data_IF_516837712163
#
_entry.id   IF_516837712163
#
_cell.length_a   1.000
_cell.length_b   1.000
_cell.length_c   1.000
_cell.angle_alpha   90.00
_cell.angle_beta   90.00
_cell.angle_gamma   90.00
#
_symmetry.space_group_name_H-M   'P 1'
#
loop_
_entity.id
_entity.type
_entity.pdbx_description
1 polymer ?
#
# COMPACT_ATOMS: atom_id res chain seq x y z
N UNK A 1 33.83 67.30 -2.89
CA UNK A 1 33.31 65.66 -2.91
C UNK A 1 33.81 65.46 -1.49
N UNK A 2 32.37 64.48 -1.25
CA UNK A 2 32.50 64.01 -0.05
C UNK A 2 32.20 62.61 -0.49
N UNK A 3 33.27 61.67 -0.14
CA UNK A 3 33.01 59.86 -0.42
C UNK A 3 31.80 59.41 0.91
N UNK A 4 30.44 59.03 0.83
CA UNK A 4 29.78 58.11 1.45
C UNK A 4 30.35 57.05 1.13
N UNK A 5 30.44 56.67 2.35
CA UNK A 5 30.99 55.04 2.18
C UNK A 5 29.10 54.57 3.36
N UNK A 6 28.68 53.56 2.18
CA UNK A 6 27.82 52.61 2.61
C UNK A 6 28.34 51.30 3.76
N UNK A 7 27.80 51.17 4.34
CA UNK A 7 27.96 49.98 5.35
C UNK A 7 27.17 49.22 4.61
N UNK A 8 27.56 48.19 4.40
CA UNK A 8 26.38 46.82 4.63
C UNK A 8 26.41 45.90 5.07
N UNK A 9 25.55 46.41 6.01
CA UNK A 9 25.52 45.22 7.36
C UNK A 9 25.00 44.02 6.79
N UNK A 10 25.76 43.05 7.09
CA UNK A 10 24.98 41.75 6.90
C UNK A 10 24.75 40.85 8.22
N UNK A 11 23.28 41.11 7.88
CA UNK A 11 22.21 40.80 8.94
C UNK A 11 22.33 38.89 9.20
N UNK A 12 23.20 38.39 9.50
CA UNK A 12 23.75 36.79 10.13
C UNK A 12 21.83 36.51 10.83
N UNK A 13 21.34 35.85 10.58
CA UNK A 13 20.23 35.10 11.00
C UNK A 13 20.67 34.40 11.62
N UNK A 14 21.09 33.82 12.54
CA UNK A 14 21.28 32.99 13.29
C UNK A 14 20.14 31.94 13.62
N UNK A 15 19.33 31.17 12.70
CA UNK A 15 18.83 29.96 12.56
C UNK A 15 18.70 29.45 14.09
N UNK A 16 18.62 29.43 15.35
CA UNK A 16 18.47 28.10 16.65
C UNK A 16 17.80 27.70 15.47
N UNK A 17 18.05 26.48 15.15
CA UNK A 17 17.22 25.58 14.97
C UNK A 17 17.31 24.90 16.28
N UNK A 18 15.89 24.94 17.68
CA UNK A 18 15.77 24.53 18.48
C UNK A 18 15.88 22.89 18.02
N UNK A 19 16.78 22.61 18.79
CA UNK A 19 16.59 20.79 19.11
C UNK A 19 15.76 20.72 19.82
N UNK A 20 14.43 19.44 19.29
CA UNK A 20 13.43 19.15 20.19
C UNK A 20 14.53 18.01 20.59
N UNK A 21 14.40 17.95 21.68
CA UNK A 21 14.96 17.06 23.01
C UNK A 21 14.09 16.67 23.22
N UNK A 22 14.20 14.98 21.81
CA UNK A 22 13.37 13.33 22.36
C UNK A 22 12.77 13.64 24.02
N UNK A 23 11.82 13.25 24.25
CA UNK A 23 11.69 12.53 25.94
C UNK A 23 12.72 11.56 25.59
N UNK A 24 13.63 11.93 26.42
CA UNK A 24 14.23 10.32 27.33
C UNK A 24 13.39 9.67 28.04
N UNK A 25 12.87 8.43 27.71
CA UNK A 25 12.65 7.88 29.20
C UNK A 25 13.83 6.82 29.34
N UNK A 26 13.26 6.83 30.65
CA UNK A 26 14.61 5.94 31.47
C UNK A 26 14.80 4.38 31.00
N UNK A 27 13.84 4.40 30.51
CA UNK A 27 13.34 2.47 30.36
C UNK A 27 13.33 2.18 28.75
N UNK A 28 13.74 3.44 27.78
CA UNK A 28 13.59 3.39 26.44
C UNK A 28 14.58 3.48 25.44
N UNK A 29 16.39 2.79 25.76
CA UNK A 29 17.13 2.76 25.12
C UNK A 29 17.13 2.68 23.91
N UNK A 30 17.95 3.51 23.32
CA UNK A 30 18.33 3.37 21.50
C UNK A 30 18.28 2.32 20.89
N UNK A 31 18.80 1.50 21.59
CA UNK A 31 18.99 0.04 20.92
C UNK A 31 17.18 -0.57 20.99
N UNK A 32 16.45 -0.17 21.74
CA UNK A 32 14.91 -0.58 21.87
C UNK A 32 14.42 -0.24 20.21
N UNK A 33 13.93 -1.42 20.36
CA UNK A 33 13.11 -1.48 18.92
C UNK A 33 12.28 -0.52 18.35
N UNK A 34 11.16 0.17 19.56
CA UNK A 34 10.08 1.34 18.97
C UNK A 34 11.13 2.66 19.47
N UNK A 35 12.25 2.68 20.08
CA UNK A 35 12.97 3.89 20.44
C UNK A 35 12.13 5.33 19.56
N UNK A 36 12.45 4.76 18.06
CA UNK A 36 12.07 5.59 16.52
C UNK A 36 10.80 6.18 16.72
N UNK A 37 10.06 5.20 16.93
CA UNK A 37 8.73 5.33 17.10
C UNK A 37 8.23 6.25 17.79
N UNK A 38 8.69 6.08 19.37
CA UNK A 38 8.09 6.48 20.79
C UNK A 38 8.65 7.91 20.46
N UNK A 39 9.79 8.29 19.48
CA UNK A 39 10.44 9.79 20.13
C UNK A 39 9.83 10.67 18.89
N UNK A 40 9.29 9.79 17.86
CA UNK A 40 8.50 10.81 16.77
C UNK A 40 7.46 11.26 17.07
N UNK A 41 6.47 10.45 18.10
CA UNK A 41 5.56 10.71 18.84
C UNK A 41 5.72 11.66 19.82
N UNK A 42 6.73 12.20 20.60
CA UNK A 42 7.20 12.80 21.20
C UNK A 42 5.87 14.00 21.89
N UNK A 43 5.17 14.59 20.98
CA UNK A 43 4.06 15.51 21.21
C UNK A 43 2.68 15.08 21.41
N UNK A 44 2.61 13.82 21.03
CA UNK A 44 1.03 13.09 21.34
C UNK A 44 1.38 12.05 22.52
N UNK A 45 2.09 11.32 22.66
CA UNK A 45 2.48 10.85 23.95
C UNK A 45 3.24 11.37 24.97
N UNK A 46 3.03 10.77 26.15
CA UNK A 46 3.13 11.45 27.37
C UNK A 46 3.62 9.93 28.60
N UNK A 47 5.25 9.74 28.72
CA UNK A 47 5.49 8.79 30.04
C UNK A 47 4.73 9.51 31.18
N UNK A 48 4.78 8.73 32.36
CA UNK A 48 4.57 8.57 33.91
C UNK A 48 5.59 9.57 34.38
N UNK A 49 5.42 9.97 35.59
CA UNK A 49 5.60 10.88 35.99
C UNK A 49 6.90 10.47 36.72
N UNK A 50 7.45 9.14 37.21
CA UNK A 50 8.86 8.83 36.77
C UNK A 50 9.62 8.53 36.01
N UNK A 51 9.62 9.69 35.03
CA UNK A 51 10.51 9.14 33.79
C UNK A 51 10.32 8.27 33.14
N UNK A 52 9.35 7.18 33.22
CA UNK A 52 9.36 6.05 32.34
C UNK A 52 8.63 5.97 31.59
N UNK A 53 8.55 5.19 30.16
CA UNK A 53 7.48 5.29 29.24
C UNK A 53 6.55 3.88 29.37
N UNK A 54 7.10 2.88 30.09
CA UNK A 54 6.48 1.18 30.62
C UNK A 54 6.59 0.59 29.01
N UNK A 55 7.26 0.74 27.78
CA UNK A 55 7.16 -0.28 26.50
C UNK A 55 6.39 -1.11 26.74
N UNK A 56 6.54 -2.21 27.63
CA UNK A 56 5.98 -3.25 27.82
C UNK A 56 4.47 -3.25 28.58
N UNK A 57 3.79 -2.41 28.93
CA UNK A 57 2.55 -2.56 29.78
C UNK A 57 1.91 -2.25 28.60
N UNK A 58 0.47 -3.13 28.59
CA UNK A 58 -0.67 -3.13 27.75
C UNK A 58 -1.18 -1.38 27.82
N UNK A 59 -1.66 -1.00 26.30
CA UNK A 59 -3.02 -0.23 26.92
C UNK A 59 -4.06 -0.50 27.12
N UNK A 60 -4.73 0.56 27.06
CA UNK A 60 -6.43 0.18 27.43
C UNK A 60 -7.01 0.92 26.21
N UNK A 61 -8.30 0.50 26.08
CA UNK A 61 -9.18 1.10 24.86
C UNK A 61 -9.05 2.74 25.19
N UNK A 62 -9.17 3.20 26.42
CA UNK A 62 -9.31 4.77 26.57
C UNK A 62 -8.15 5.24 26.16
N UNK A 63 -6.76 4.90 26.03
CA UNK A 63 -5.33 5.29 26.29
C UNK A 63 -4.94 5.04 24.51
N UNK A 64 -5.45 3.95 24.33
CA UNK A 64 -5.14 3.70 22.71
C UNK A 64 -5.95 5.03 22.03
N UNK A 65 -7.18 5.04 22.22
CA UNK A 65 -8.20 5.90 21.25
C UNK A 65 -7.77 7.34 21.25
N UNK A 66 -7.20 7.50 22.51
CA UNK A 66 -6.90 9.09 22.56
C UNK A 66 -5.55 9.23 22.30
N UNK A 67 -4.58 8.97 22.33
CA UNK A 67 -3.45 9.02 21.06
C UNK A 67 -3.91 8.79 19.55
N UNK A 68 -4.70 7.38 19.05
CA UNK A 68 -5.26 8.11 17.53
C UNK A 68 -6.17 9.24 17.31
N UNK A 69 -7.07 9.78 18.58
CA UNK A 69 -7.94 11.10 18.16
C UNK A 69 -7.01 12.41 17.70
N UNK A 70 -5.79 12.02 18.96
CA UNK A 70 -5.07 13.18 18.87
C UNK A 70 -4.00 13.16 17.65
N UNK A 71 -3.73 12.35 16.74
CA UNK A 71 -3.35 12.29 15.38
C UNK A 71 -4.05 12.10 14.70
N UNK A 72 -5.21 11.30 14.45
CA UNK A 72 -6.16 11.64 13.46
C UNK A 72 -6.55 12.68 12.96
N UNK A 73 -7.42 13.53 14.22
CA UNK A 73 -8.09 14.56 14.04
C UNK A 73 -7.67 15.56 15.45
N UNK A 74 -6.77 15.99 15.10
CA UNK A 74 -5.89 16.79 16.06
C UNK A 74 -6.75 18.12 16.57
N UNK A 75 -7.42 18.70 15.35
CA UNK A 75 -8.08 19.96 15.99
C UNK A 75 -9.49 19.46 16.46
N UNK A 76 -10.19 18.32 15.62
CA UNK A 76 -11.22 18.09 16.41
C UNK A 76 -11.13 17.34 17.96
N UNK A 77 -10.21 17.17 18.04
CA UNK A 77 -9.47 16.77 19.63
C UNK A 77 -9.41 17.82 20.36
N UNK A 78 -9.24 18.81 20.45
CA UNK A 78 -8.69 20.05 20.76
C UNK A 78 -9.86 20.65 20.73
N UNK A 79 -11.33 20.56 20.10
CA UNK A 79 -12.12 21.35 19.97
C UNK A 79 -13.04 20.45 21.42
N UNK A 80 -13.20 19.14 21.48
CA UNK A 80 -13.84 18.41 22.03
C UNK A 80 -13.40 18.50 23.80
N UNK A 81 -14.32 19.53 24.36
CA UNK A 81 -14.05 20.16 25.75
C UNK A 81 -14.64 19.23 26.62
N UNK A 82 -13.99 18.28 27.35
CA UNK A 82 -14.41 17.29 28.37
C UNK A 82 -13.92 17.20 29.96
N UNK A 83 -14.88 16.80 30.79
CA UNK A 83 -13.88 16.75 32.50
C UNK A 83 -13.04 15.62 32.56
N UNK A 84 -13.78 14.76 31.45
CA UNK A 84 -12.61 13.26 31.67
C UNK A 84 -12.31 13.56 30.40
N UNK A 85 -10.81 12.77 30.90
CA UNK A 85 -9.16 12.88 29.61
C UNK A 85 -9.90 11.79 28.09
N UNK A 86 -10.99 10.89 28.41
CA UNK A 86 -10.75 9.93 27.59
C UNK A 86 -12.05 10.51 26.61
N UNK A 87 -13.39 10.91 27.40
CA UNK A 87 -14.22 11.13 26.44
C UNK A 87 -13.96 11.91 25.05
N UNK A 88 -13.09 13.20 25.37
CA UNK A 88 -13.23 13.82 24.09
C UNK A 88 -12.74 12.90 22.74
N UNK A 89 -11.77 11.80 22.54
CA UNK A 89 -11.36 11.12 22.05
C UNK A 89 -12.84 10.42 21.82
N UNK A 90 -13.44 9.46 22.68
CA UNK A 90 -14.94 8.70 22.22
C UNK A 90 -15.48 9.69 21.64
N UNK A 91 -16.04 10.84 21.89
CA UNK A 91 -16.75 11.75 21.15
C UNK A 91 -16.20 12.10 19.78
N UNK A 92 -14.97 11.88 19.47
CA UNK A 92 -14.31 12.34 18.24
C UNK A 92 -14.51 11.25 17.34
N UNK A 93 -14.34 9.85 17.95
CA UNK A 93 -14.26 7.80 17.17
C UNK A 93 -15.63 8.08 16.71
N UNK A 94 -16.99 8.71 17.82
CA UNK A 94 -18.23 8.27 17.91
C UNK A 94 -19.04 9.24 16.27
N UNK A 95 -18.50 10.52 16.34
CA UNK A 95 -18.47 11.17 14.84
C UNK A 95 -18.45 10.61 13.63
N UNK A 96 -17.17 10.31 13.97
CA UNK A 96 -16.54 9.33 12.91
C UNK A 96 -16.94 8.06 12.42
N UNK A 97 -18.16 7.47 12.46
CA UNK A 97 -18.57 6.04 12.90
C UNK A 97 -17.60 5.02 13.14
N UNK A 98 -16.56 5.02 14.36
CA UNK A 98 -15.16 4.41 14.22
C UNK A 98 -15.13 3.21 14.73
N UNK A 99 -15.99 3.54 16.13
CA UNK A 99 -16.16 2.55 17.16
C UNK A 99 -16.68 1.33 17.03
N UNK A 100 -17.78 1.03 15.88
CA UNK A 100 -18.46 -0.06 15.68
C UNK A 100 -17.03 -1.50 15.19
N UNK A 101 -17.19 -2.45 16.07
CA UNK A 101 -16.57 -3.87 16.24
C UNK A 101 -15.55 -3.45 17.72
N UNK A 102 -15.79 -2.31 18.10
CA UNK A 102 -14.90 -1.92 19.46
C UNK A 102 -15.62 -2.25 20.74
N UNK A 103 -15.86 -3.51 20.81
CA UNK A 103 -16.10 -4.07 22.34
C UNK A 103 -15.55 -4.21 23.53
N UNK A 104 -15.82 -3.35 24.50
CA UNK A 104 -15.56 -3.84 25.53
C UNK A 104 -15.09 -2.54 26.41
N UNK A 105 -14.85 -2.38 27.68
CA UNK A 105 -14.93 -1.48 28.51
C UNK A 105 -13.56 -0.71 28.13
N UNK A 106 -14.07 0.43 28.56
CA UNK A 106 -12.64 1.44 28.25
C UNK A 106 -11.14 1.17 28.74
N UNK A 107 -11.36 0.62 30.15
CA UNK A 107 -10.25 0.56 30.72
C UNK A 107 -9.62 -1.13 30.91
N UNK A 108 -10.21 -1.67 29.48
CA UNK A 108 -9.89 -2.99 29.30
C UNK A 108 -8.42 -2.99 28.37
N UNK A 109 -7.77 -3.83 27.83
CA UNK A 109 -6.63 -4.01 27.05
C UNK A 109 -7.08 -3.55 25.51
N UNK A 110 -6.61 -2.76 24.75
CA UNK A 110 -7.42 -2.89 23.45
C UNK A 110 -6.36 -4.32 22.49
N UNK A 111 -7.28 -4.65 21.80
CA UNK A 111 -6.72 -5.88 21.61
C UNK A 111 -6.34 -5.84 19.56
N UNK A 112 -5.61 -6.30 19.23
CA UNK A 112 -4.76 -6.05 17.95
C UNK A 112 -6.08 -6.08 16.51
N UNK A 113 -7.27 -7.05 16.84
CA UNK A 113 -8.29 -7.14 16.12
C UNK A 113 -8.91 -5.82 16.10
N UNK A 114 -9.68 -5.22 17.10
CA UNK A 114 -10.04 -3.85 17.10
C UNK A 114 -9.24 -3.17 16.55
N UNK A 115 -7.98 -2.58 16.75
CA UNK A 115 -7.19 -1.75 16.28
C UNK A 115 -6.89 -1.98 14.44
N UNK A 116 -7.38 -3.28 14.50
CA UNK A 116 -7.40 -3.42 12.46
C UNK A 116 -8.61 -2.73 12.04
N UNK A 117 -9.92 -2.83 12.93
CA UNK A 117 -11.26 -2.88 12.49
C UNK A 117 -11.37 -0.93 12.76
N UNK A 118 -10.60 -0.26 13.29
CA UNK A 118 -10.60 0.73 13.54
C UNK A 118 -10.05 1.57 12.54
N UNK A 119 -8.59 1.30 12.17
CA UNK A 119 -8.00 1.35 11.53
C UNK A 119 -8.55 0.93 9.90
N UNK A 120 -9.33 -0.01 9.57
CA UNK A 120 -9.77 -0.64 8.19
C UNK A 120 -10.89 0.84 8.03
N UNK A 121 -11.56 1.13 9.17
CA UNK A 121 -13.00 2.17 9.11
C UNK A 121 -12.04 3.54 8.83
N UNK A 122 -11.17 4.23 9.18
CA UNK A 122 -10.69 5.26 9.13
C UNK A 122 -9.84 5.60 7.90
N UNK A 123 -9.68 4.25 7.45
CA UNK A 123 -8.91 4.17 6.12
C UNK A 123 -9.89 3.93 4.66
N UNK A 124 -10.77 3.58 5.23
CA UNK A 124 -11.79 3.30 4.24
C UNK A 124 -12.62 5.15 3.35
N UNK A 125 -12.04 6.14 3.67
CA UNK A 125 -12.53 6.98 3.01
C UNK A 125 -11.06 7.47 1.99
N UNK A 126 -9.99 7.07 2.51
CA UNK A 126 -8.80 6.50 1.65
C UNK A 126 -9.31 6.35 0.05
N UNK A 127 -8.45 7.00 -0.89
CA UNK A 127 -8.64 6.46 -2.65
C UNK A 127 -7.60 5.06 -2.77
N UNK A 128 -8.11 4.45 -3.49
CA UNK A 128 -7.61 2.93 -3.97
C UNK A 128 -7.02 1.97 -2.68
N UNK A 129 -8.16 2.13 -1.62
CA UNK A 129 -7.71 1.39 -0.32
C UNK A 129 -8.39 -0.05 -0.27
N UNK A 130 -9.81 -0.42 -0.75
CA UNK A 130 -10.47 -1.69 -1.15
C UNK A 130 -9.77 -2.16 -2.13
N UNK A 131 -9.60 -1.32 -3.51
CA UNK A 131 -9.29 -1.93 -5.01
C UNK A 131 -7.77 -2.59 -4.60
N UNK A 132 -7.01 -2.17 -3.72
CA UNK A 132 -5.42 -2.52 -3.56
C UNK A 132 -5.61 -4.05 -2.52
N UNK A 133 -6.72 -3.96 -1.63
CA UNK A 133 -7.10 -5.06 -0.76
C UNK A 133 -7.80 -6.21 -1.65
N UNK A 134 -8.81 -5.94 -2.19
CA UNK A 134 -9.01 -7.16 -3.61
C UNK A 134 -8.64 -7.50 -4.47
N UNK A 135 -6.96 -6.84 -4.76
CA UNK A 135 -6.18 -6.84 -5.68
C UNK A 135 -5.20 -8.30 -4.61
N UNK A 136 -4.76 -7.66 -3.77
CA UNK A 136 -3.79 -8.69 -2.83
C UNK A 136 -4.29 -9.99 -2.64
N UNK A 137 -6.03 -10.32 -2.38
CA UNK A 137 -6.77 -11.14 -2.47
C UNK A 137 -6.69 -11.81 -3.69
N UNK A 138 -7.16 -11.44 -4.81
CA UNK A 138 -6.80 -12.16 -5.98
C UNK A 138 -5.51 -12.65 -6.10
N UNK A 139 -4.29 -12.29 -5.47
CA UNK A 139 -2.79 -12.69 -5.72
C UNK A 139 -2.86 -13.37 -4.79
N UNK A 140 -3.35 -13.57 -3.64
CA UNK A 140 -3.31 -15.03 -2.97
C UNK A 140 -3.86 -15.72 -3.38
N UNK A 141 -4.77 -15.93 -3.93
CA UNK A 141 -5.38 -16.90 -4.81
C UNK A 141 -4.49 -17.88 -6.03
N UNK A 142 -3.57 -18.38 -5.73
CA UNK A 142 -2.81 -18.64 -6.86
C UNK A 142 -3.33 -19.73 -8.02
N UNK A 143 -3.62 -19.14 -9.11
CA UNK A 143 -4.36 -19.62 -10.23
C UNK A 143 -3.96 -20.70 -10.50
N UNK A 144 -2.83 -21.02 -10.48
CA UNK A 144 -1.78 -22.20 -10.65
C UNK A 144 -2.31 -23.00 -10.37
N UNK A 145 -2.71 -23.31 -9.25
CA UNK A 145 -3.28 -24.56 -8.14
C UNK A 145 -5.06 -24.71 -8.21
N UNK A 146 -5.71 -23.58 -8.95
CA UNK A 146 -6.69 -23.66 -9.19
C UNK A 146 -7.35 -24.69 -10.40
N UNK A 147 -7.51 -25.56 -10.82
CA UNK A 147 -7.78 -25.97 -11.88
C UNK A 147 -8.82 -26.39 -12.18
N UNK A 148 -9.52 -26.71 -10.84
CA UNK A 148 -10.44 -27.57 -10.85
C UNK A 148 -11.47 -27.78 -9.65
N UNK A 149 -11.10 -26.79 -8.71
CA UNK A 149 -11.85 -26.18 -7.35
C UNK A 149 -11.37 -25.22 -6.74
N UNK A 150 -12.86 -24.71 -6.33
CA UNK A 150 -13.18 -23.14 -5.69
C UNK A 150 -11.96 -23.36 -4.91
N UNK A 151 -10.93 -22.08 -4.67
CA UNK A 151 -9.97 -21.86 -3.94
C UNK A 151 -10.83 -22.17 -2.63
N UNK A 152 -10.02 -22.51 -1.72
CA UNK A 152 -10.31 -22.89 0.00
C UNK A 152 -9.64 -20.99 0.00
N UNK A 153 -10.19 -20.60 0.36
CA UNK A 153 -9.73 -18.92 0.95
C UNK A 153 -9.29 -19.10 2.26
N UNK A 154 -7.96 -18.10 1.57
CA UNK A 154 -6.76 -18.08 3.04
C UNK A 154 -6.62 -16.77 3.89
N UNK A 155 -7.00 -16.70 4.60
CA UNK A 155 -6.76 -15.42 5.63
C UNK A 155 -4.87 -15.06 5.24
N UNK A 156 -4.59 -13.56 5.09
CA UNK A 156 -3.33 -13.50 5.38
C UNK A 156 -2.72 -13.87 6.24
N UNK A 157 -3.74 -14.06 7.54
CA UNK A 157 -2.80 -14.71 8.77
C UNK A 157 -4.20 -15.73 9.40
N UNK A 158 -3.70 -16.84 9.26
CA UNK A 158 -4.63 -17.92 9.78
C UNK A 158 -4.85 -17.94 10.91
N UNK A 159 -5.14 -17.36 12.13
CA UNK A 159 -5.42 -17.33 13.25
C UNK A 159 -6.17 -15.92 13.37
N UNK A 160 -5.95 -14.76 12.25
CA UNK A 160 -6.93 -13.44 12.14
C UNK A 160 -8.27 -14.04 11.33
N UNK A 161 -9.09 -15.27 11.00
CA UNK A 161 -10.21 -15.56 10.16
C UNK A 161 -11.43 -14.54 10.52
N UNK A 162 -11.80 -13.97 11.48
CA UNK A 162 -12.50 -13.10 12.24
C UNK A 162 -12.61 -11.52 11.88
N UNK A 163 -10.85 -11.50 11.75
CA UNK A 163 -11.00 -10.18 11.50
C UNK A 163 -10.30 -10.25 10.35
N UNK A 164 -10.43 -10.80 9.15
CA UNK A 164 -9.55 -11.12 8.00
C UNK A 164 -9.35 -9.61 7.28
N UNK A 165 -10.84 -9.30 6.82
CA UNK A 165 -10.96 -8.03 6.30
C UNK A 165 -10.35 -6.80 6.65
N UNK A 166 -10.38 -6.52 7.49
CA UNK A 166 -10.08 -4.83 8.52
C UNK A 166 -8.38 -5.83 8.94
N UNK A 167 -7.69 -6.95 9.03
CA UNK A 167 -6.36 -6.86 9.10
C UNK A 167 -5.58 -6.92 7.50
N UNK A 168 -6.25 -7.35 6.72
CA UNK A 168 -5.56 -7.21 5.22
C UNK A 168 -5.48 -5.70 4.96
N UNK A 169 -6.61 -4.86 5.17
CA UNK A 169 -6.74 -3.37 4.88
C UNK A 169 -5.76 -2.94 5.34
N UNK A 170 -5.30 -3.08 6.90
CA UNK A 170 -4.51 -2.20 7.60
C UNK A 170 -2.93 -3.06 7.27
N UNK A 171 -2.85 -4.20 6.99
CA UNK A 171 -1.38 -4.31 6.75
C UNK A 171 -1.31 -3.93 5.12
N UNK A 172 -2.19 -4.18 4.15
CA UNK A 172 -1.85 -3.74 3.20
C UNK A 172 -1.56 -2.05 2.80
N UNK A 173 -1.95 -1.46 4.21
CA UNK A 173 -1.52 -0.18 4.60
C UNK A 173 -0.09 -0.02 4.91
N UNK A 174 0.26 -1.03 5.21
CA UNK A 174 1.88 -0.83 6.07
C UNK A 174 1.60 -0.56 7.69
N UNK A 175 0.24 0.09 7.95
CA UNK A 175 0.10 0.23 9.38
C UNK A 175 0.27 -0.54 10.47
N UNK A 176 -0.13 -2.10 10.19
CA UNK A 176 -0.02 -3.16 10.89
C UNK A 176 0.63 -4.18 10.08
N UNK A 177 1.24 -5.11 10.66
CA UNK A 177 2.55 -5.77 10.30
C UNK A 177 2.05 -7.23 11.69
N UNK A 178 2.28 -8.21 10.69
CA UNK A 178 2.30 -9.76 12.13
C UNK A 178 3.75 -9.54 12.78
N UNK A 179 3.28 -10.64 13.88
CA UNK A 179 4.39 -11.12 14.18
C UNK A 179 5.52 -11.71 13.14
N UNK A 180 6.79 -12.28 13.67
CA UNK A 180 8.12 -12.94 13.27
C UNK A 180 7.73 -14.35 12.93
N UNK A 181 6.86 -14.36 13.95
CA UNK A 181 5.88 -16.05 14.09
C UNK A 181 5.13 -16.36 12.56
N UNK A 182 4.30 -15.66 11.73
CA UNK A 182 3.70 -15.89 11.11
C UNK A 182 2.37 -15.23 11.50
N UNK A 183 1.91 -15.26 12.58
CA UNK A 183 0.93 -14.77 13.73
C UNK A 183 0.79 -13.61 13.43
N UNK A 184 -0.88 -13.31 13.37
CA UNK A 184 -1.64 -12.15 13.72
C UNK A 184 -1.87 -11.51 15.14
N UNK A 185 -1.96 -12.61 16.36
CA UNK A 185 -2.70 -12.53 17.66
C UNK A 185 -3.76 -11.41 17.59
N UNK A 186 -5.04 -11.40 17.17
CA UNK A 186 -5.61 -10.49 17.26
C UNK A 186 -6.30 -10.19 19.08
N UNK A 187 -6.43 -11.12 19.26
CA UNK A 187 -7.21 -11.03 21.02
C UNK A 187 -6.27 -10.96 21.93
N UNK A 188 -4.45 -10.45 21.38
CA UNK A 188 -3.64 -10.21 22.51
C UNK A 188 -3.60 -8.16 23.00
N UNK A 189 -3.90 -7.79 23.33
CA UNK A 189 -3.42 -6.64 24.33
C UNK A 189 -1.80 -5.66 23.32
N UNK A 190 -2.24 -5.15 22.94
CA UNK A 190 -0.80 -3.97 22.45
C UNK A 190 -0.40 -3.35 23.38
N UNK A 191 1.06 -3.90 23.63
CA UNK A 191 2.15 -2.61 24.81
C UNK A 191 1.94 -1.06 23.81
N UNK A 192 2.09 -0.68 25.06
CA UNK A 192 2.88 0.91 24.66
C UNK A 192 3.47 1.80 23.69
N UNK A 193 5.03 0.37 23.19
CA UNK A 193 5.63 0.28 22.02
C UNK A 193 4.74 -0.20 20.88
N UNK A 194 4.11 -1.49 20.84
CA UNK A 194 3.35 -1.48 19.74
C UNK A 194 2.19 -0.46 19.45
N UNK A 195 1.61 0.04 20.14
CA UNK A 195 1.06 1.15 19.88
C UNK A 195 1.63 2.53 19.37
N UNK A 196 2.80 2.98 20.09
CA UNK A 196 3.84 3.88 19.56
C UNK A 196 4.14 3.81 18.30
N UNK A 197 4.13 2.42 18.16
CA UNK A 197 5.01 2.09 16.29
C UNK A 197 3.68 1.82 15.31
N UNK A 198 2.63 1.89 15.85
CA UNK A 198 1.14 1.80 14.91
C UNK A 198 0.81 3.06 14.73
N UNK A 199 0.69 3.96 15.93
CA UNK A 199 0.24 5.08 15.70
C UNK A 199 1.63 6.14 14.67
N UNK A 200 2.83 5.98 15.43
CA UNK A 200 3.65 6.05 14.49
C UNK A 200 3.81 6.12 13.12
N UNK A 201 3.66 4.93 12.34
CA UNK A 201 3.11 4.91 11.11
C UNK A 201 2.47 5.65 10.55
N UNK A 202 0.92 5.33 11.16
CA UNK A 202 -0.15 6.59 10.70
C UNK A 202 0.35 7.77 10.65
N UNK A 203 0.38 8.63 11.40
CA UNK A 203 0.75 10.07 11.82
C UNK A 203 1.69 10.57 10.49
N UNK A 204 3.06 9.34 10.02
CA UNK A 204 3.66 9.65 8.94
C UNK A 204 3.15 9.59 7.70
N UNK A 205 2.04 8.65 7.80
CA UNK A 205 1.47 8.67 6.27
C UNK A 205 0.27 9.64 5.89
N UNK A 206 -0.25 10.16 7.27
CA UNK A 206 -1.19 11.35 7.24
C UNK A 206 -0.47 12.27 6.79
N UNK A 207 1.06 12.78 7.65
CA UNK A 207 2.07 13.66 6.66
C UNK A 207 2.42 13.37 5.46
N UNK A 208 2.10 12.17 4.83
CA UNK A 208 2.71 12.27 3.46
C UNK A 208 1.41 12.34 2.72
N UNK A 209 0.38 12.13 3.03
CA UNK A 209 -0.90 12.08 2.29
C UNK A 209 -1.64 13.57 2.26
N UNK A 210 -0.80 14.45 3.06
CA UNK A 210 -1.09 16.06 2.99
C UNK A 210 -0.42 16.15 2.20
N UNK A 211 0.59 15.98 1.41
CA UNK A 211 1.58 16.54 0.10
C UNK A 211 1.00 15.36 -1.17
N UNK A 212 0.02 15.08 -0.86
CA UNK A 212 -0.93 14.43 -1.92
C UNK A 212 -0.15 13.26 -2.11
N UNK A 213 1.06 12.54 -1.28
CA UNK A 213 1.47 11.02 -1.48
C UNK A 213 0.17 10.31 -1.07
N UNK A 214 0.45 8.69 -1.69
CA UNK A 214 -0.32 7.71 -1.41
C UNK A 214 0.55 6.48 -1.00
N UNK A 215 0.46 6.01 -0.21
CA UNK A 215 1.27 4.28 0.43
C UNK A 215 0.68 3.17 -1.18
N UNK A 216 1.86 2.59 -1.38
CA UNK A 216 1.90 1.64 -2.00
C UNK A 216 2.21 0.04 -1.64
N UNK A 217 3.29 0.27 -0.88
CA UNK A 217 3.83 -0.92 -0.22
C UNK A 217 5.21 -0.47 0.29
N UNK A 218 5.67 -1.50 1.20
CA UNK A 218 6.67 -1.65 1.96
C UNK A 218 7.89 -2.18 1.22
N UNK A 219 9.26 -1.78 1.11
CA UNK A 219 10.29 -2.22 0.34
C UNK A 219 11.80 -1.87 1.18
N UNK A 220 11.71 -3.05 2.13
CA UNK A 220 12.77 -3.81 3.19
C UNK A 220 12.44 -2.67 4.04
N UNK A 221 13.13 -1.12 4.10
CA UNK A 221 13.24 -0.13 5.61
C UNK A 221 12.16 0.92 5.38
N UNK A 222 11.96 0.76 3.72
CA UNK A 222 11.26 2.44 3.49
C UNK A 222 9.61 2.27 2.71
N UNK A 223 8.90 3.03 2.67
CA UNK A 223 7.66 2.95 1.80
C UNK A 223 7.85 3.37 0.48
N UNK A 224 7.39 2.66 -0.65
CA UNK A 224 6.91 3.17 -1.82
C UNK A 224 5.37 3.54 -1.41
N UNK A 225 5.87 4.91 -2.24
CA UNK A 225 4.72 6.01 -2.35
C UNK A 225 4.46 6.66 -3.92
N UNK A 226 3.38 6.44 -3.91
CA UNK A 226 2.76 7.01 -5.43
C UNK A 226 2.77 8.84 -5.06
N UNK A 227 3.44 9.64 -5.79
CA UNK A 227 3.07 11.16 -5.34
C UNK A 227 2.82 11.95 -6.85
N UNK A 228 1.72 12.93 -6.94
CA UNK A 228 1.45 13.90 -7.78
C UNK A 228 2.15 14.24 -8.31
N UNK A 229 2.78 14.79 -9.57
CA UNK A 229 3.58 15.77 -10.42
C UNK A 229 3.05 16.48 -11.85
N UNK A 230 3.26 17.58 -12.05
CA UNK A 230 2.22 18.14 -12.67
C UNK A 230 1.17 17.98 -13.82
N UNK A 231 1.53 16.89 -14.32
CA UNK A 231 0.36 16.33 -15.30
C UNK A 231 0.96 14.53 -15.41
N UNK A 232 1.55 14.43 -14.27
CA UNK A 232 2.17 12.96 -14.18
C UNK A 232 1.67 12.38 -13.09
N UNK A 233 2.34 11.15 -12.59
CA UNK A 233 2.14 10.42 -11.17
C UNK A 233 3.38 9.73 -11.31
N UNK A 234 3.88 10.20 -9.86
CA UNK A 234 5.27 9.23 -9.67
C UNK A 234 5.34 8.34 -8.75
N UNK A 235 6.11 7.22 -8.55
CA UNK A 235 6.78 6.40 -7.78
C UNK A 235 8.00 7.01 -7.29
N UNK A 236 8.14 7.17 -5.74
CA UNK A 236 9.43 7.16 -4.68
C UNK A 236 9.31 6.58 -3.73
N UNK A 237 10.85 6.16 -3.16
CA UNK A 237 11.25 5.20 -1.85
C UNK A 237 11.22 6.55 -0.81
N UNK A 238 10.54 6.39 0.66
CA UNK A 238 10.36 7.28 1.70
C UNK A 238 10.87 6.66 2.60
N UNK A 239 11.38 7.55 3.28
CA UNK A 239 11.85 6.69 5.03
C UNK A 239 10.64 7.27 5.94
N UNK A 240 9.98 6.04 6.55
CA UNK A 240 8.41 6.12 6.87
C UNK A 240 8.34 7.22 7.89
N UNK A 241 9.46 7.60 8.93
CA UNK A 241 8.88 8.01 10.14
C UNK A 241 9.36 9.88 9.97
N UNK A 242 10.77 9.88 8.45
CA UNK A 242 10.91 11.42 8.14
C UNK A 242 9.85 12.06 7.35
N UNK A 243 9.59 11.17 6.42
CA UNK A 243 9.11 11.36 5.16
C UNK A 243 10.26 11.69 4.31
N UNK A 244 11.70 11.45 4.22
CA UNK A 244 12.86 12.02 3.46
C UNK A 244 12.43 11.03 2.57
N UNK A 245 12.42 11.71 1.08
CA UNK A 245 13.18 10.96 -0.45
C UNK A 245 13.75 10.20 -0.25
N UNK A 246 14.09 8.81 -0.60
CA UNK A 246 14.99 8.24 -0.55
C UNK A 246 15.37 7.89 -2.18
N UNK A 247 14.39 7.67 -3.28
CA UNK A 247 14.53 7.06 -4.28
C UNK A 247 13.40 7.30 -5.40
N UNK A 248 13.54 8.23 -6.16
CA UNK A 248 12.70 8.20 -7.67
C UNK A 248 12.75 7.26 -8.17
N UNK A 249 11.39 6.11 -8.36
CA UNK A 249 11.61 5.04 -8.83
C UNK A 249 11.32 5.28 -10.37
N UNK A 250 10.42 5.65 -10.30
CA UNK A 250 9.59 6.34 -11.68
C UNK A 250 8.30 7.71 -12.08
N UNK A 251 8.23 7.76 -13.41
CA UNK A 251 7.30 8.78 -13.63
C UNK A 251 6.65 8.44 -15.04
N UNK A 252 4.58 7.97 -14.53
CA UNK A 252 3.93 8.32 -15.75
C UNK A 252 3.17 9.46 -15.93
N UNK A 253 3.03 9.31 -17.58
CA UNK A 253 1.43 10.24 -17.31
C UNK A 253 0.13 9.79 -17.22
N UNK A 254 -0.21 10.38 -16.09
CA UNK A 254 -1.85 10.48 -16.35
C UNK A 254 -2.80 10.03 -17.19
N UNK A 255 -3.61 9.07 -17.23
CA UNK A 255 -4.33 8.62 -18.28
C UNK A 255 -5.74 9.79 -18.43
N UNK A 256 -5.60 10.57 -19.43
CA UNK A 256 -6.59 11.89 -19.89
C UNK A 256 -8.33 10.92 -19.52
N UNK A 257 -9.16 11.27 -18.73
CA UNK A 257 -10.53 11.04 -18.54
C UNK A 257 -10.65 9.53 -17.88
N UNK A 258 -10.27 9.37 -16.77
CA UNK A 258 -10.43 8.63 -15.94
C UNK A 258 -10.66 9.51 -14.54
N UNK A 259 -11.75 9.36 -14.34
CA UNK A 259 -11.97 10.43 -12.94
C UNK A 259 -11.60 10.14 -12.01
N UNK A 260 -10.35 11.10 -11.69
CA UNK A 260 -9.74 11.05 -10.00
C UNK A 260 -8.76 9.53 -9.88
N UNK A 261 -9.01 8.58 -10.23
CA UNK A 261 -8.70 7.21 -10.01
C UNK A 261 -7.31 7.27 -11.02
N UNK A 262 -6.00 7.34 -10.64
CA UNK A 262 -5.04 7.12 -10.92
C UNK A 262 -4.59 5.89 -10.01
N UNK A 263 -5.47 4.53 -10.24
CA UNK A 263 -5.14 3.27 -10.11
C UNK A 263 -3.74 3.00 -10.33
N UNK A 264 -3.22 2.64 -9.47
CA UNK A 264 -2.30 1.68 -9.45
C UNK A 264 -2.73 0.56 -9.09
N UNK A 265 -3.26 0.01 -10.13
CA UNK A 265 -4.62 -1.54 -9.86
C UNK A 265 -3.76 -2.39 -9.30
N UNK A 266 -2.31 -2.45 -9.71
CA UNK A 266 -1.64 -3.68 -9.12
C UNK A 266 -0.19 -3.66 -8.73
N UNK A 267 0.26 -3.12 -7.58
CA UNK A 267 1.44 -3.34 -7.10
C UNK A 267 1.42 -4.17 -6.21
N UNK A 268 1.81 -5.34 -6.47
CA UNK A 268 1.63 -6.43 -5.68
C UNK A 268 3.34 -7.10 -5.62
N UNK A 269 3.88 -6.85 -4.00
CA UNK A 269 5.07 -7.74 -4.00
C UNK A 269 4.58 -9.22 -4.47
N UNK A 270 5.40 -9.68 -5.39
CA UNK A 270 5.52 -11.18 -5.20
C UNK A 270 5.34 -11.63 -4.37
N UNK A 271 4.97 -13.07 -3.89
CA UNK A 271 4.74 -14.16 -2.76
C UNK A 271 6.04 -14.20 -1.99
N UNK A 272 7.19 -14.03 -2.34
CA UNK A 272 8.65 -13.54 -1.81
C UNK A 272 8.77 -12.32 -1.26
N UNK A 273 7.98 -11.51 -1.65
CA UNK A 273 8.14 -9.52 -1.68
C UNK A 273 9.23 -8.98 -2.45
N UNK A 274 9.85 -9.68 -3.56
CA UNK A 274 11.07 -9.41 -4.80
C UNK A 274 10.57 -8.84 -6.05
N UNK A 275 9.18 -8.11 -6.01
CA UNK A 275 9.04 -7.59 -7.38
C UNK A 275 7.93 -6.77 -6.62
N UNK A 276 7.44 -5.55 -7.50
CA UNK A 276 6.84 -4.80 -7.37
C UNK A 276 6.61 -3.96 -9.14
N UNK A 277 5.30 -4.05 -9.52
CA UNK A 277 4.47 -4.01 -10.80
C UNK A 277 3.48 -3.24 -11.22
N UNK A 278 2.98 -2.64 -12.27
CA UNK A 278 2.10 -2.17 -12.60
C UNK A 278 2.07 -1.35 -13.74
N UNK A 279 1.41 0.11 -13.40
CA UNK A 279 1.66 1.02 -14.75
C UNK A 279 3.31 1.41 -14.84
N UNK A 280 3.83 1.84 -13.60
CA UNK A 280 5.38 2.33 -14.05
C UNK A 280 6.32 1.28 -14.83
N UNK A 281 5.87 -0.35 -14.61
CA UNK A 281 6.73 -1.44 -15.29
C UNK A 281 7.22 -2.44 -13.74
N UNK A 282 7.52 -3.06 -14.71
CA UNK A 282 8.00 -4.17 -13.69
C UNK A 282 9.33 -3.96 -12.87
N UNK A 283 10.02 -3.92 -11.85
CA UNK A 283 10.71 -3.63 -10.30
C UNK A 283 11.04 -4.95 -9.63
N UNK A 284 12.64 -5.53 -9.75
CA UNK A 284 13.04 -6.32 -8.58
C UNK A 284 13.44 -5.64 -7.31
N UNK A 285 12.88 -6.09 -6.06
CA UNK A 285 13.74 -5.38 -4.61
C UNK A 285 15.35 -6.02 -4.95
N UNK A 286 16.37 -4.82 -4.60
CA UNK A 286 17.51 -5.02 -4.37
C UNK A 286 18.06 -4.56 -3.17
N UNK A 287 18.13 -5.07 -2.00
CA UNK A 287 17.92 -4.71 -0.67
C UNK A 287 17.08 -3.91 0.03
N UNK A 288 17.42 -2.51 -0.16
CA UNK A 288 16.33 -1.52 0.30
C UNK A 288 16.28 -0.25 -1.53
N UNK A 289 16.57 -1.39 -2.35
CA UNK A 289 16.50 -0.22 -3.62
C UNK A 289 15.43 -1.48 -4.51
N UNK A 290 14.99 -0.49 -5.67
CA UNK A 290 13.91 -1.18 -6.69
C UNK A 290 14.88 -0.90 -8.30
N UNK A 291 15.25 -2.11 -8.71
CA UNK A 291 15.55 -1.88 -10.40
C UNK A 291 14.65 -2.50 -11.12
N UNK A 292 14.50 -1.88 -11.95
CA UNK A 292 13.67 -1.68 -13.20
C UNK A 292 14.21 -2.65 -14.42
N UNK A 293 13.03 -3.52 -14.21
CA UNK A 293 13.62 -4.65 -15.35
C UNK A 293 12.38 -4.48 -16.18
N UNK A 294 11.20 -3.98 -16.37
CA UNK A 294 10.30 -3.79 -17.94
C UNK A 294 10.23 -2.10 -17.25
N UNK A 295 10.01 -1.18 -18.36
CA UNK A 295 9.86 0.29 -18.38
C UNK A 295 7.88 0.80 -18.67
N UNK A 296 7.47 -0.55 -19.23
CA UNK A 296 5.98 -0.55 -20.37
C UNK A 296 5.32 -0.82 -18.81
N UNK A 297 3.90 -0.51 -19.09
CA UNK A 297 2.95 -1.23 -18.34
C UNK A 297 3.09 -2.82 -17.82
N UNK A 298 2.91 -2.82 -16.60
CA UNK A 298 2.99 -4.28 -16.45
C UNK A 298 1.52 -5.09 -15.86
N UNK A 299 0.76 -5.96 -16.59
CA UNK A 299 -0.61 -6.62 -15.53
C UNK A 299 -0.13 -7.58 -15.03
N UNK A 300 0.36 -8.56 -15.44
CA UNK A 300 0.76 -9.52 -14.84
C UNK A 300 2.25 -10.02 -15.30
N UNK A 301 2.78 -10.82 -14.87
CA UNK A 301 3.96 -11.75 -14.94
C UNK A 301 4.49 -13.23 -14.58
N UNK A 302 5.11 -13.97 -15.86
CA UNK A 302 5.95 -15.24 -15.02
C UNK A 302 7.43 -15.45 -15.70
N UNK A 303 8.11 -15.94 -15.01
CA UNK A 303 9.38 -16.70 -15.40
C UNK A 303 9.29 -18.14 -15.95
N UNK A 304 9.92 -17.75 -17.50
CA UNK A 304 10.34 -19.41 -17.69
C UNK A 304 12.22 -19.62 -17.72
N UNK A 305 12.22 -20.33 -16.53
CA UNK A 305 13.67 -20.43 -16.51
C UNK A 305 14.82 -18.98 -16.28
N UNK A 306 15.82 -19.08 -16.03
CA UNK A 306 16.67 -17.89 -15.45
C UNK A 306 16.52 -17.03 -15.97
N UNK A 307 16.18 -16.73 -17.71
CA UNK A 307 16.48 -15.90 -18.30
C UNK A 307 15.37 -15.34 -19.16
N UNK A 308 14.07 -15.74 -19.10
CA UNK A 308 12.67 -15.60 -20.13
C UNK A 308 11.75 -15.17 -18.78
N UNK A 309 11.61 -14.29 -19.11
CA UNK A 309 10.47 -13.48 -18.74
C UNK A 309 8.99 -13.14 -19.82
N UNK A 310 7.98 -13.74 -19.57
CA UNK A 310 6.77 -13.03 -20.42
C UNK A 310 5.76 -12.58 -19.17
N UNK A 311 5.11 -11.65 -20.00
CA UNK A 311 3.98 -10.56 -19.29
C UNK A 311 3.28 -10.19 -20.27
N UNK A 312 2.26 -9.63 -19.50
CA UNK A 312 1.07 -8.81 -20.10
C UNK A 312 1.21 -7.51 -19.97
N UNK A 313 0.76 -6.69 -21.02
CA UNK A 313 1.15 -5.06 -21.00
C UNK A 313 -0.24 -4.74 -22.08
N UNK A 314 -0.45 -3.27 -21.53
CA UNK A 314 -1.31 -2.68 -22.27
C UNK A 314 -0.40 -1.36 -23.01
N UNK A 315 -1.30 -0.23 -23.73
CA UNK A 315 -0.65 0.73 -24.35
C UNK A 315 -1.71 1.59 -23.24
N UNK A 316 -1.16 2.41 -22.84
CA UNK A 316 -1.59 3.22 -21.95
C UNK A 316 -2.50 5.10 -22.79
N UNK A 317 -1.79 4.86 -24.05
CA UNK A 317 -2.28 5.98 -25.25
C UNK A 317 -3.50 5.52 -26.40
N UNK A 318 -4.13 4.70 -25.79
CA UNK A 318 -4.89 3.89 -26.34
C UNK A 318 -6.52 3.80 -25.27
N UNK A 319 -7.34 4.63 -25.89
CA UNK A 319 -8.44 4.92 -24.91
C UNK A 319 -9.24 3.58 -24.78
N UNK A 320 -9.71 3.02 -23.86
CA UNK A 320 -10.82 1.78 -23.30
C UNK A 320 -11.82 2.10 -24.23
N UNK A 321 -12.42 1.27 -24.73
CA UNK A 321 -13.45 1.83 -25.60
C UNK A 321 -14.82 1.99 -24.81
N UNK A 322 -15.60 2.97 -24.03
CA UNK A 322 -16.66 3.56 -23.31
C UNK A 322 -17.79 2.42 -22.98
N UNK A 323 -17.19 0.83 -23.83
CA UNK A 323 -18.36 0.00 -23.85
C UNK A 323 -18.66 -1.08 -22.85
N UNK A 324 -17.76 -0.98 -21.70
CA UNK A 324 -17.41 -1.71 -20.67
C UNK A 324 -17.56 -1.35 -19.44
N UNK A 325 -18.77 -1.77 -18.98
CA UNK A 325 -18.68 -0.72 -17.25
C UNK A 325 -17.96 -1.41 -16.46
N UNK A 326 -17.49 -2.82 -16.75
CA UNK A 326 -16.22 -3.44 -16.09
C UNK A 326 -14.75 -3.08 -16.30
N UNK A 327 -14.36 -2.58 -17.88
CA UNK A 327 -13.43 -2.21 -18.39
C UNK A 327 -13.25 -0.48 -18.29
N UNK A 328 -13.93 -0.09 -16.99
CA UNK A 328 -13.59 1.28 -16.75
C UNK A 328 -12.90 1.25 -15.43
N UNK A 329 -13.04 0.06 -14.65
CA UNK A 329 -12.62 -0.87 -13.31
C UNK A 329 -11.50 -1.24 -12.94
N UNK A 330 -10.81 -1.71 -14.58
CA UNK A 330 -9.47 -2.92 -14.26
C UNK A 330 -8.79 -2.33 -15.75
N UNK A 331 -7.52 -2.84 -15.97
CA UNK A 331 -6.53 -2.35 -16.86
C UNK A 331 -6.71 -3.37 -17.83
N UNK A 332 -6.87 -3.26 -19.19
CA UNK A 332 -7.02 -4.58 -19.53
C UNK A 332 -5.85 -4.91 -20.09
N UNK A 333 -4.77 -6.09 -20.38
CA UNK A 333 -3.70 -5.93 -20.84
C UNK A 333 -4.28 -6.36 -22.61
N UNK A 334 -3.15 -6.02 -23.46
CA UNK A 334 -4.08 -6.29 -24.92
C UNK A 334 -2.34 -6.50 -25.67
N UNK A 335 -1.77 -6.98 -25.29
CA UNK A 335 -0.14 -7.59 -25.71
C UNK A 335 0.42 -8.70 -24.77
N UNK A 336 0.53 -9.64 -25.09
CA UNK A 336 1.26 -10.55 -24.53
C UNK A 336 3.12 -10.61 -25.04
N UNK A 337 3.71 -10.21 -24.14
CA UNK A 337 5.25 -10.16 -23.98
C UNK A 337 6.06 -11.07 -23.78
N UNK A 338 7.14 -11.00 -24.32
CA UNK A 338 8.23 -12.12 -23.98
C UNK A 338 9.76 -10.65 -24.03
N UNK A 339 10.31 -11.25 -22.80
CA UNK A 339 12.01 -10.45 -22.52
C UNK A 339 12.74 -11.87 -22.24
N UNK A 340 13.53 -11.84 -22.98
CA UNK A 340 14.73 -12.74 -22.64
C UNK A 340 15.91 -11.36 -22.70
N UNK A 341 16.98 -12.35 -21.54
CA UNK A 341 17.76 -11.83 -20.93
C UNK A 341 17.60 -10.75 -20.08
N UNK A 342 16.76 -10.18 -19.59
CA UNK A 342 16.67 -8.72 -18.58
C UNK A 342 17.70 -8.38 -18.20
N UNK A 343 18.03 -7.12 -18.09
CA UNK A 343 19.09 -6.50 -18.41
C UNK A 343 19.57 -5.59 -19.39
N UNK A 344 20.95 -5.58 -19.13
CA UNK A 344 22.19 -5.62 -20.15
C UNK A 344 22.02 -6.20 -21.33
N UNK A 345 21.49 -5.36 -22.92
CA UNK A 345 21.01 -6.32 -23.83
C UNK A 345 20.03 -7.28 -23.94
N UNK A 346 18.69 -6.93 -23.07
CA UNK A 346 17.24 -7.69 -23.20
C UNK A 346 16.69 -7.64 -24.15
N UNK A 347 15.99 -8.89 -25.34
CA UNK A 347 15.83 -8.59 -26.38
C UNK A 347 13.84 -8.27 -25.72
N UNK A 348 13.20 -8.46 -26.66
CA UNK A 348 11.66 -7.87 -26.43
C UNK A 348 11.28 -8.21 -27.23
N UNK A 349 9.94 -8.85 -27.45
CA UNK A 349 9.26 -9.40 -28.22
C UNK A 349 7.70 -9.51 -27.82
N UNK A 350 7.01 -8.99 -29.13
CA UNK A 350 5.27 -9.43 -28.71
C UNK A 350 5.51 -10.60 -29.21
N UNK A 351 4.73 -11.39 -28.44
CA UNK A 351 4.08 -12.74 -28.23
C UNK A 351 2.96 -12.95 -29.20
N UNK A 352 2.20 -12.15 -29.14
CA UNK A 352 0.62 -12.46 -29.67
C UNK A 352 -0.25 -10.83 -29.17
N UNK A 353 -1.09 -10.07 -29.96
CA UNK A 353 -1.64 -9.03 -29.23
C UNK A 353 -3.34 -9.63 -29.29
N UNK A 354 -4.37 -9.17 -28.43
CA UNK A 354 -5.77 -8.84 -28.59
C UNK A 354 -6.03 -8.31 -29.52
N UNK A 355 -7.38 -8.88 -30.30
CA UNK A 355 -8.09 -9.22 -31.09
C UNK A 355 -8.98 -7.29 -30.97
N UNK A 356 -8.50 -6.49 -31.11
CA UNK A 356 -9.55 -4.85 -30.56
C UNK A 356 -10.90 -5.04 -31.52
N UNK A 357 -10.75 -6.24 -32.64
CA UNK A 357 -12.46 -6.42 -32.76
C UNK A 357 -13.53 -7.39 -31.65
N UNK A 358 -12.38 -7.90 -31.26
CA UNK A 358 -13.57 -8.57 -29.77
C UNK A 358 -13.88 -7.86 -28.37
N UNK A 359 -14.57 -7.61 -28.10
CA UNK A 359 -15.40 -6.39 -27.16
C UNK A 359 -14.88 -7.18 -25.48
N UNK A 360 -14.37 -9.10 -25.43
CA UNK A 360 -14.13 -9.60 -24.55
C UNK A 360 -13.30 -9.90 -24.50
N UNK A 361 -12.04 -9.92 -24.99
CA UNK A 361 -10.80 -10.35 -24.06
C UNK A 361 -10.54 -9.12 -23.04
N UNK A 362 -10.61 -9.12 -21.89
CA UNK A 362 -9.88 -8.80 -20.75
C UNK A 362 -8.66 -9.80 -20.69
N UNK A 363 -7.30 -9.96 -20.91
CA UNK A 363 -6.17 -10.82 -20.47
C UNK A 363 -6.00 -10.35 -19.13
N UNK A 364 -5.46 -11.18 -18.22
CA UNK A 364 -5.65 -10.84 -16.84
C UNK A 364 -4.45 -11.56 -15.70
N UNK A 365 -4.39 -12.33 -16.55
CA UNK A 365 -2.94 -13.19 -15.97
C UNK A 365 -1.97 -14.09 -16.78
N UNK A 366 -0.87 -14.66 -16.26
CA UNK A 366 0.09 -15.07 -17.33
C UNK A 366 0.41 -16.19 -16.82
N UNK A 367 1.05 -17.29 -17.47
CA UNK A 367 1.68 -18.66 -16.52
C UNK A 367 2.50 -19.45 -17.81
N UNK A 368 3.58 -20.04 -17.75
CA UNK A 368 3.96 -21.49 -18.37
C UNK A 368 3.37 -22.70 -17.54
N UNK A 369 3.20 -23.80 -18.22
CA UNK A 369 2.69 -25.10 -17.94
C UNK A 369 3.64 -25.73 -18.98
N UNK A 370 4.17 -26.98 -18.52
CA UNK A 370 4.65 -27.86 -19.52
C UNK A 370 5.66 -27.27 -20.56
N UNK A 371 6.07 -26.62 -20.42
CA UNK A 371 6.55 -25.57 -21.76
C UNK A 371 5.74 -24.85 -22.59
N UNK A 372 4.19 -24.93 -22.72
CA UNK A 372 3.24 -23.99 -23.22
C UNK A 372 3.06 -22.81 -22.51
N UNK A 373 2.85 -21.75 -23.00
CA UNK A 373 2.55 -20.51 -22.42
C UNK A 373 1.05 -20.18 -22.72
N UNK A 374 0.23 -19.88 -21.34
CA UNK A 374 -1.17 -19.57 -21.46
C UNK A 374 -1.33 -18.35 -21.23
N UNK A 375 -2.70 -17.85 -21.29
CA UNK A 375 -2.87 -16.69 -20.72
C UNK A 375 -4.60 -16.75 -20.33
N UNK A 376 -4.70 -16.29 -19.17
CA UNK A 376 -6.13 -16.33 -18.61
C UNK A 376 -6.72 -14.95 -19.17
N UNK A 377 -7.90 -14.82 -19.43
CA UNK A 377 -8.98 -13.60 -19.26
C UNK A 377 -10.41 -13.67 -19.09
N UNK A 378 -11.05 -12.62 -18.41
CA UNK A 378 -12.53 -12.77 -18.68
C UNK A 378 -12.83 -11.40 -19.54
N UNK A 379 -14.33 -11.63 -19.78
CA UNK A 379 -15.34 -11.31 -20.55
C UNK A 379 -16.30 -11.12 -19.94
N UNK A 380 -17.41 -9.67 -20.28
CA UNK A 380 -18.54 -9.40 -19.57
C UNK A 380 -19.31 -9.58 -20.96
N UNK A 381 -20.48 -9.91 -20.33
CA UNK A 381 -21.90 -10.38 -21.46
C UNK A 381 -22.82 -9.29 -20.40
N UNK A 382 -23.13 -8.78 -20.08
CA UNK A 382 -23.90 -7.84 -19.64
C UNK A 382 -23.22 -7.18 -17.87
N UNK A 383 -23.85 -6.33 -17.41
CA UNK A 383 -24.01 -5.61 -15.57
C UNK A 383 -23.98 -6.46 -14.71
N UNK A 384 -23.59 -8.36 -14.92
CA UNK A 384 -23.85 -9.13 -13.96
C UNK A 384 -23.07 -10.51 -14.63
N UNK A 385 -22.69 -10.84 -15.51
CA UNK A 385 -21.94 -11.51 -16.11
C UNK A 385 -20.81 -11.60 -16.30
N UNK A 386 -20.08 -12.30 -15.43
CA UNK A 386 -18.24 -12.12 -15.91
C UNK A 386 -18.04 -13.86 -15.58
N UNK A 387 -17.78 -14.36 -17.29
CA UNK A 387 -16.96 -15.16 -17.63
C UNK A 387 -15.77 -15.44 -17.74
N UNK A 388 -15.02 -16.38 -17.58
CA UNK A 388 -13.30 -16.53 -17.92
C UNK A 388 -13.08 -17.25 -19.10
N UNK A 389 -12.01 -16.50 -19.85
CA UNK A 389 -11.54 -17.37 -21.10
C UNK A 389 -10.13 -18.06 -20.64
N UNK A 390 -9.69 -18.97 -21.57
CA UNK A 390 -8.38 -19.20 -21.36
C UNK A 390 -7.53 -19.47 -22.94
N UNK A 391 -7.03 -18.87 -23.08
CA UNK A 391 -5.79 -19.24 -24.29
C UNK A 391 -4.53 -19.42 -24.23
N UNK A 392 -4.39 -20.70 -25.20
CA UNK A 392 -2.91 -21.01 -25.87
C UNK A 392 -1.81 -19.38 -26.52
N UNK A 393 -0.99 -19.37 -26.39
CA UNK A 393 -0.53 -18.70 -27.38
C UNK A 393 0.46 -19.43 -27.68
N UNK A 394 -0.02 -19.02 -29.55
CA UNK A 394 0.70 -19.84 -30.34
C UNK A 394 0.19 -19.53 -31.92
N UNK A 395 1.72 -19.42 -32.26
CA UNK A 395 1.88 -18.99 -33.96
C UNK A 395 1.58 -17.46 -34.01
N UNK A 396 2.01 -16.48 -33.19
CA UNK A 396 1.44 -14.90 -32.74
C UNK A 396 0.15 -14.11 -32.40
N UNK A 397 -0.57 -15.74 -31.77
CA UNK A 397 -2.14 -15.29 -31.82
C UNK A 397 -2.32 -16.17 -30.20
N UNK A 398 -3.77 -15.74 -29.73
CA UNK A 398 -4.45 -16.39 -28.51
C UNK A 398 -5.33 -17.58 -29.10
N UNK A 399 -4.84 -18.69 -29.37
CA UNK A 399 -5.97 -19.94 -29.36
C UNK A 399 -6.96 -20.15 -28.11
N UNK A 400 -7.82 -19.72 -28.14
CA UNK A 400 -9.44 -20.46 -27.16
C UNK A 400 -9.12 -21.40 -27.06
N UNK A 401 -8.73 -21.94 -25.60
CA UNK A 401 -9.19 -23.44 -25.16
C UNK A 401 -10.60 -23.79 -24.68
N UNK A 402 -11.15 -22.51 -23.74
CA UNK A 402 -12.55 -22.38 -23.53
C UNK A 402 -12.75 -20.86 -23.06
N UNK A 403 -14.18 -20.62 -23.46
CA UNK A 403 -14.87 -19.43 -23.33
C UNK A 403 -15.00 -17.95 -24.03
N UNK A 404 -14.83 -18.49 -25.49
CA UNK A 404 -15.16 -17.67 -26.79
C UNK A 404 -16.36 -18.33 -27.22
N UNK A 405 -17.41 -17.76 -27.30
CA UNK A 405 -18.40 -17.49 -28.14
C UNK A 405 -19.06 -16.57 -29.57
#
# INVERSE_FOLDING_TARGET
MKLRRLLIGFLTVLLLSAAVSAAEYTDVSDAHWAYKQINYLDAEITGYPDGTYKPENTVTRAEFLTLFARIAFPEEWKQAESDDWWKAAYSVCIAHDLLDGINGGRVNAMPRGEIAALLDRFCSGWGGVHERADAAIQHTINWKEQRMESPEWQPLFPDAAEYWSSVLISANQGLLTGYPDGSFKPEKGVTRAEAAAILARLKAQLALREKGCEYVCTVGDYWLMQYPASDSVGLALYEPLTGKLVQTVGLWKAAQGVNGYVAFDRLLSGSDGMYVWGRAGLYKRSGNTLEQIVAEPVLDFCWYGDNTLYYLSWDDTRQIPAYSYAAAYFPCASRVMKLEKPGQNAVRTILAERDESSPTQNLTDIYVEYGTLYVAGSYCMGIADLHAALYEVKDGKLAALFGEY
#
